data_IF_457187863110
#
_entry.id   IF_457187863110
#
_cell.length_a   1.000
_cell.length_b   1.000
_cell.length_c   1.000
_cell.angle_alpha   90.00
_cell.angle_beta   90.00
_cell.angle_gamma   90.00
#
_symmetry.space_group_name_H-M   'P 1'
#
loop_
_entity.id
_entity.type
_entity.pdbx_description
1 polymer ?
#
# COMPACT_ATOMS: atom_id res chain seq x y z
N UNK A 1 -11.65 15.04 11.82
CA UNK A 1 -11.05 15.37 10.66
C UNK A 1 -9.98 16.38 10.38
N UNK A 2 -8.87 15.94 11.24
CA UNK A 2 -7.80 16.90 11.41
C UNK A 2 -7.12 16.59 10.13
N UNK A 3 -6.76 15.40 9.16
CA UNK A 3 -5.99 15.47 8.34
C UNK A 3 -6.14 16.04 6.86
N UNK A 4 -7.76 16.77 6.71
CA UNK A 4 -8.04 17.40 5.84
C UNK A 4 -8.03 18.67 5.14
N UNK A 5 -7.80 19.37 6.07
CA UNK A 5 -7.75 21.20 6.21
C UNK A 5 -6.46 22.17 6.54
N UNK A 6 -5.53 20.62 6.52
CA UNK A 6 -4.20 21.63 6.58
C UNK A 6 -3.32 21.59 4.98
N UNK A 7 -2.95 22.36 5.27
CA UNK A 7 -2.09 22.82 3.58
C UNK A 7 -0.62 22.37 3.67
N UNK A 8 -0.08 21.57 4.75
CA UNK A 8 0.91 21.00 4.99
C UNK A 8 0.51 19.49 4.09
N UNK A 9 1.74 19.09 4.38
CA UNK A 9 1.92 17.57 3.64
C UNK A 9 1.75 16.57 4.95
N UNK A 10 0.76 15.75 4.75
CA UNK A 10 -0.18 15.05 5.88
C UNK A 10 0.91 14.21 6.72
N UNK A 11 2.40 13.98 7.32
CA UNK A 11 2.91 13.49 7.09
C UNK A 11 4.60 14.23 8.36
N UNK A 12 4.10 14.61 8.94
CA UNK A 12 4.95 14.36 10.58
C UNK A 12 5.11 12.90 10.46
N UNK A 13 4.42 11.92 10.48
CA UNK A 13 4.84 10.63 10.51
C UNK A 13 5.69 9.82 9.41
N UNK A 14 6.57 8.78 10.21
CA UNK A 14 7.48 8.21 9.48
C UNK A 14 6.81 7.16 8.24
N UNK A 15 7.51 6.74 7.29
CA UNK A 15 7.23 5.61 6.53
C UNK A 15 5.37 4.40 7.14
N UNK A 16 6.21 3.79 8.33
CA UNK A 16 5.98 3.19 9.45
C UNK A 16 4.36 3.65 9.39
N UNK A 17 3.87 4.84 10.35
CA UNK A 17 2.94 5.57 10.66
C UNK A 17 2.03 6.18 9.27
N UNK A 18 2.54 6.60 8.27
CA UNK A 18 1.94 7.08 7.22
C UNK A 18 1.18 5.36 6.15
N UNK A 19 2.04 4.15 6.19
CA UNK A 19 1.10 2.82 5.91
C UNK A 19 -0.17 3.05 6.73
N UNK A 20 0.14 2.78 8.31
CA UNK A 20 -1.23 2.82 9.31
C UNK A 20 -2.27 4.14 8.68
N UNK A 21 -1.57 5.04 8.40
CA UNK A 21 -2.73 5.75 7.89
C UNK A 21 -3.09 5.78 6.23
N UNK A 22 -2.63 5.29 5.66
CA UNK A 22 -3.46 4.98 4.65
C UNK A 22 -4.40 3.84 4.61
N UNK A 23 -4.32 2.86 5.69
CA UNK A 23 -5.67 1.82 5.79
C UNK A 23 -6.64 2.41 6.66
N UNK A 24 -6.59 3.42 7.46
CA UNK A 24 -7.35 4.02 8.23
C UNK A 24 -8.05 5.17 7.17
N UNK A 25 -7.98 5.76 6.29
CA UNK A 25 -8.23 6.61 5.37
C UNK A 25 -9.47 5.59 4.45
N UNK A 26 -8.66 4.81 3.98
CA UNK A 26 -9.69 3.46 3.26
C UNK A 26 -10.57 3.27 4.10
N UNK A 27 -10.41 2.79 5.54
CA UNK A 27 -11.77 2.62 6.36
C UNK A 27 -12.73 3.59 6.45
N UNK A 28 -12.17 4.76 6.04
CA UNK A 28 -12.99 6.57 6.53
C UNK A 28 -13.42 6.69 4.68
N UNK A 29 -13.41 5.72 3.89
CA UNK A 29 -13.94 5.43 2.52
C UNK A 29 -13.51 7.00 1.75
N UNK A 30 -12.00 7.06 2.15
CA UNK A 30 -10.76 8.40 1.71
C UNK A 30 -10.15 7.47 0.80
N UNK A 31 -9.96 6.71 -0.17
CA UNK A 31 -9.10 5.52 -0.84
C UNK A 31 -8.46 6.46 -1.79
N UNK A 32 -9.00 7.46 -2.47
CA UNK A 32 -7.79 8.67 -3.35
C UNK A 32 -7.30 9.51 -2.72
N UNK A 33 -7.59 9.44 -1.34
CA UNK A 33 -6.67 10.18 -0.77
C UNK A 33 -5.36 9.79 -0.01
N UNK A 34 -5.26 8.00 0.02
CA UNK A 34 -4.88 7.61 0.47
C UNK A 34 -4.14 7.08 -0.99
N UNK A 35 -4.53 6.43 -1.80
CA UNK A 35 -3.71 6.70 -3.23
C UNK A 35 -3.10 8.09 -3.71
N UNK A 36 -3.46 9.21 -3.12
CA UNK A 36 -2.75 9.96 -3.53
C UNK A 36 -1.33 10.25 -2.92
N UNK A 37 -1.42 9.87 -1.51
CA UNK A 37 0.08 10.34 -0.39
C UNK A 37 0.42 8.97 -0.97
N UNK A 38 0.30 7.59 -1.25
CA UNK A 38 1.05 6.79 -1.76
C UNK A 38 2.02 7.17 -2.94
N UNK A 39 1.55 7.55 -4.04
CA UNK A 39 1.98 8.24 -5.15
C UNK A 39 2.99 9.33 -4.54
N UNK A 40 2.46 10.53 -3.48
CA UNK A 40 3.41 11.24 -3.67
C UNK A 40 5.09 10.88 -2.58
N UNK A 41 4.57 10.10 -1.45
CA UNK A 41 5.28 9.42 -0.57
C UNK A 41 6.36 8.56 -1.40
N UNK A 42 5.72 7.33 -1.46
CA UNK A 42 6.69 6.50 -1.97
C UNK A 42 7.21 6.12 -3.44
N UNK A 43 5.84 6.75 -3.80
CA UNK A 43 6.57 7.07 -5.54
C UNK A 43 7.69 8.40 -5.62
N UNK A 44 7.08 9.12 -5.59
CA UNK A 44 7.94 10.42 -6.08
C UNK A 44 9.10 10.26 -4.77
N UNK A 45 8.85 10.51 -3.38
CA UNK A 45 10.46 10.24 -2.97
C UNK A 45 11.23 9.15 -2.53
N UNK A 46 10.55 7.67 -3.18
CA UNK A 46 11.55 6.88 -3.31
C UNK A 46 11.74 6.85 -4.27
N UNK A 47 10.36 6.13 -5.52
CA UNK A 47 10.44 5.00 -6.67
C UNK A 47 11.43 6.16 -7.61
N UNK A 48 10.51 7.31 -7.94
CA UNK A 48 11.71 8.32 -8.85
C UNK A 48 12.89 8.85 -8.22
N UNK A 49 13.43 8.58 -6.96
CA UNK A 49 14.63 8.97 -6.88
C UNK A 49 15.07 7.76 -7.32
N UNK A 50 15.33 6.72 -7.52
CA UNK A 50 16.08 5.80 -8.05
C UNK A 50 16.38 4.82 -6.73
N UNK A 51 15.61 5.02 -5.53
CA UNK A 51 15.68 4.18 -4.64
C UNK A 51 15.79 2.81 -4.55
N UNK A 52 16.52 1.98 -4.50
CA UNK A 52 16.04 0.56 -4.27
C UNK A 52 16.03 -0.74 -3.37
N UNK A 53 15.49 -0.02 -2.09
CA UNK A 53 14.99 -0.44 -1.32
C UNK A 53 14.29 0.67 -0.19
N UNK A 54 13.24 0.45 1.29
CA UNK A 54 12.60 1.48 1.06
C UNK A 54 13.70 1.73 3.07
N UNK A 55 13.90 3.00 2.88
CA UNK A 55 14.49 3.34 4.24
C UNK A 55 14.07 3.98 5.43
N UNK A 56 13.61 3.97 6.17
CA UNK A 56 13.28 3.72 7.83
C UNK A 56 12.23 5.33 7.39
N UNK A 57 12.83 6.53 6.91
CA UNK A 57 12.21 7.39 7.34
C UNK A 57 12.42 8.45 6.10
N UNK A 58 12.12 9.47 5.88
CA UNK A 58 11.80 10.08 4.79
C UNK A 58 12.72 10.98 4.41
N UNK A 59 13.74 11.77 5.76
CA UNK A 59 14.97 12.04 5.55
C UNK A 59 15.84 11.52 5.04
N UNK A 60 16.40 10.99 3.51
CA UNK A 60 17.02 9.97 2.94
C UNK A 60 18.34 9.68 2.44
N UNK A 61 18.78 10.94 2.93
CA UNK A 61 20.31 11.11 2.27
C UNK A 61 21.41 10.65 3.38
N UNK A 62 20.98 9.13 3.89
CA UNK A 62 22.09 8.60 4.97
C UNK A 62 22.32 9.81 6.08
N UNK A 63 21.30 10.60 6.58
CA UNK A 63 21.58 11.62 7.60
C UNK A 63 21.33 10.46 8.93
N UNK A 64 22.31 10.81 9.55
CA UNK A 64 22.06 10.21 11.06
C UNK A 64 20.81 10.66 11.83
N UNK A 65 20.45 10.50 12.48
CA UNK A 65 19.39 10.49 13.58
C UNK A 65 19.75 11.51 14.25
N UNK A 66 18.77 12.31 14.99
CA UNK A 66 19.00 13.83 15.85
C UNK A 66 18.23 13.36 17.39
N UNK A 67 18.87 14.04 18.48
CA UNK A 67 18.35 13.97 19.59
C UNK A 67 19.04 12.73 20.12
N UNK A 68 18.43 12.16 21.42
CA UNK A 68 19.37 10.89 21.69
C UNK A 68 19.74 9.96 21.25
N UNK A 69 19.36 9.59 19.61
CA UNK A 69 20.15 8.77 18.36
C UNK A 69 20.69 9.53 17.50
N UNK A 70 21.25 10.72 17.97
CA UNK A 70 22.69 11.49 17.19
C UNK A 70 23.75 11.02 16.81
N UNK A 71 24.27 10.57 15.80
CA UNK A 71 25.23 9.68 15.03
C UNK A 71 25.22 8.28 15.60
N UNK A 72 23.55 7.94 15.45
CA UNK A 72 23.13 6.50 14.87
C UNK A 72 23.00 7.02 13.42
N UNK A 73 23.10 5.65 12.27
CA UNK A 73 22.68 6.04 10.96
C UNK A 73 21.24 5.52 11.02
N UNK A 74 20.76 5.99 10.09
CA UNK A 74 19.06 5.90 9.65
C UNK A 74 19.35 3.96 8.87
N UNK A 75 18.25 3.20 8.46
CA UNK A 75 18.67 1.97 7.97
C UNK A 75 18.06 2.79 6.70
N UNK A 76 18.67 2.60 5.94
CA UNK A 76 18.44 2.38 4.26
C UNK A 76 17.70 1.48 3.55
N UNK A 77 17.49 0.25 4.52
CA UNK A 77 16.69 -1.02 4.05
C UNK A 77 16.04 -1.55 5.23
N UNK A 78 14.50 -0.85 5.35
CA UNK A 78 13.50 -0.90 6.28
C UNK A 78 12.25 -1.94 6.41
N UNK A 79 11.77 -3.14 6.44
CA UNK A 79 10.79 -3.93 6.09
C UNK A 79 9.11 -3.03 6.50
N UNK A 80 9.46 -2.36 7.98
CA UNK A 80 8.07 -1.66 8.10
C UNK A 80 8.13 0.14 7.18
N UNK A 81 8.50 -0.12 6.12
CA UNK A 81 8.26 0.83 5.37
C UNK A 81 7.77 0.37 4.06
N UNK A 82 7.79 -1.09 4.00
CA UNK A 82 6.79 -1.70 2.31
C UNK A 82 5.36 -1.70 2.90
N UNK A 83 4.96 -1.09 4.01
CA UNK A 83 3.55 -0.75 4.37
C UNK A 83 2.79 -0.62 2.19
N UNK A 84 3.42 0.06 1.28
CA UNK A 84 2.17 0.06 0.09
C UNK A 84 2.09 -1.50 -0.67
N UNK A 85 2.82 -2.16 -0.07
CA UNK A 85 2.54 -3.58 -1.01
C UNK A 85 1.58 -4.19 0.08
N UNK A 86 1.32 -4.12 1.00
CA UNK A 86 0.24 -4.25 1.89
C UNK A 86 -0.87 -3.61 1.67
N UNK A 87 -1.30 -2.21 1.76
CA UNK A 87 -2.23 -1.44 1.02
C UNK A 87 -2.94 -2.25 0.05
N UNK A 88 -1.97 -2.02 -0.95
CA UNK A 88 -2.46 -2.34 -2.62
C UNK A 88 -2.87 -3.45 -2.99
N UNK A 89 -2.38 -4.69 -1.57
CA UNK A 89 -3.07 -6.49 -1.80
C UNK A 89 -4.50 -6.11 -0.82
N UNK A 90 -4.35 -5.72 0.49
CA UNK A 90 -5.65 -5.82 1.25
C UNK A 90 -6.41 -4.75 0.69
N UNK A 91 -5.99 -3.45 0.34
CA UNK A 91 -6.91 -2.81 0.74
C UNK A 91 -7.51 -2.41 -1.39
N UNK A 92 -6.31 -2.25 -2.00
CA UNK A 92 -6.66 -2.19 -3.44
C UNK A 92 -7.58 -3.01 -3.96
N UNK A 93 -6.93 -4.46 -4.12
CA UNK A 93 -7.53 -5.22 -4.61
C UNK A 93 -8.91 -5.89 -3.79
N UNK A 94 -8.98 -4.83 -2.25
CA UNK A 94 -10.25 -5.56 -1.43
C UNK A 94 -9.61 -7.06 -0.88
N UNK A 95 -8.83 -8.03 -1.07
CA UNK A 95 -8.95 -8.77 -0.87
C UNK A 95 -9.31 -9.64 0.51
N UNK A 96 -9.86 -10.51 1.12
CA UNK A 96 -10.53 -10.95 2.20
C UNK A 96 -9.61 -12.69 2.45
N UNK A 97 -9.30 -13.16 3.23
CA UNK A 97 -8.78 -14.28 3.46
C UNK A 97 -10.31 -14.96 4.08
N UNK A 98 -10.84 -16.10 3.70
CA UNK A 98 -12.09 -16.34 4.04
C UNK A 98 -11.88 -17.76 4.96
N UNK A 99 -10.93 -18.57 4.37
CA UNK A 99 -10.33 -20.02 4.81
C UNK A 99 -9.03 -19.58 4.92
N UNK A 100 -8.20 -20.43 6.03
CA UNK A 100 -6.09 -20.90 5.77
C UNK A 100 -6.25 -20.87 4.52
N UNK A 101 -4.94 -21.08 4.08
CA UNK A 101 -4.15 -21.25 3.37
C UNK A 101 -4.73 -20.60 1.88
N UNK A 102 -5.67 -19.64 2.16
CA UNK A 102 -6.17 -19.11 0.66
C UNK A 102 -7.71 -19.62 0.04
N UNK A 103 -7.63 -21.13 0.81
CA UNK A 103 -8.79 -21.55 0.15
C UNK A 103 -9.95 -21.20 -0.29
N UNK A 104 -10.43 -20.19 0.68
CA UNK A 104 -11.46 -19.12 0.03
C UNK A 104 -11.25 -18.02 0.55
N UNK A 105 -11.73 -16.99 -1.14
CA UNK A 105 -11.25 -15.26 -0.77
C UNK A 105 -12.38 -15.04 -0.74
N UNK A 106 -12.51 -13.84 -0.48
CA UNK A 106 -13.72 -12.79 -1.19
C UNK A 106 -12.79 -10.93 -1.56
N UNK A 107 -12.83 -10.84 -3.11
CA UNK A 107 -12.43 -9.65 -3.39
C UNK A 107 -13.36 -8.56 -3.67
N UNK A 108 -12.74 -7.31 -3.32
CA UNK A 108 -13.43 -6.18 -3.44
C UNK A 108 -12.55 -5.04 -4.24
N UNK A 109 -12.30 -5.16 -5.36
CA UNK A 109 -11.24 -4.04 -6.01
C UNK A 109 -11.78 -2.84 -5.92
N UNK A 110 -10.98 -2.10 -5.69
CA UNK A 110 -11.10 -0.74 -5.52
C UNK A 110 -11.23 0.07 -7.43
N UNK A 111 -11.48 1.10 -7.37
CA UNK A 111 -10.82 2.28 -9.03
C UNK A 111 -10.40 3.13 -7.97
N UNK A 112 -8.97 2.87 -8.18
CA UNK A 112 -8.17 4.33 -7.70
C UNK A 112 -7.75 5.43 -8.50
N UNK A 113 -8.87 5.66 -9.88
CA UNK A 113 -8.78 6.65 -11.14
C UNK A 113 -7.22 6.36 -11.84
N UNK A 114 -6.77 5.07 -11.52
CA UNK A 114 -5.58 4.50 -12.35
C UNK A 114 -5.48 3.17 -13.45
N UNK A 115 -5.13 2.70 -14.03
CA UNK A 115 -4.51 1.92 -14.50
C UNK A 115 -3.50 0.93 -13.27
N UNK A 116 -3.89 -0.34 -13.26
CA UNK A 116 -3.28 -1.04 -12.33
C UNK A 116 -3.02 -2.45 -12.38
N UNK A 117 -1.85 -3.00 -12.52
CA UNK A 117 -2.19 -4.49 -12.37
C UNK A 117 -0.97 -5.35 -10.79
N UNK A 118 -2.00 -5.66 -10.02
CA UNK A 118 -1.60 -6.73 -8.88
C UNK A 118 -1.50 -8.09 -8.71
N UNK A 119 -0.31 -8.49 -8.76
CA UNK A 119 0.34 -9.80 -8.67
C UNK A 119 0.23 -10.30 -7.47
N UNK A 120 -0.29 -10.96 -6.37
CA UNK A 120 -0.66 -11.59 -5.18
C UNK A 120 -0.17 -13.18 -5.34
N UNK A 121 0.91 -13.51 -4.85
CA UNK A 121 1.29 -14.94 -4.69
C UNK A 121 0.34 -15.79 -3.61
N UNK A 122 -0.16 -16.44 -3.68
CA UNK A 122 -0.74 -17.54 -3.12
C UNK A 122 -0.18 -18.88 -2.53
N UNK A 123 -0.48 -19.55 -1.71
CA UNK A 123 -0.12 -20.76 -1.86
C UNK A 123 -0.46 -21.85 -3.00
N UNK A 124 -1.35 -21.69 -3.82
CA UNK A 124 -1.66 -22.12 -5.33
C UNK A 124 -1.62 -21.63 -6.28
N UNK A 125 -0.74 -20.69 -6.18
CA UNK A 125 -0.68 -19.62 -7.61
C UNK A 125 -0.78 -17.84 -6.94
N UNK A 126 -0.89 -17.55 -8.29
CA UNK A 126 -0.78 -16.26 -8.51
C UNK A 126 -2.87 -15.70 -8.28
N UNK A 127 -2.42 -14.84 -7.76
CA UNK A 127 -4.09 -14.31 -7.53
C UNK A 127 -3.59 -12.83 -8.38
N UNK A 128 -4.26 -12.38 -9.84
CA UNK A 128 -4.14 -11.12 -10.14
C UNK A 128 -5.24 -10.53 -10.54
N UNK A 129 -5.31 -9.17 -10.16
CA UNK A 129 -6.74 -7.99 -9.94
C UNK A 129 -5.98 -7.20 -10.82
N UNK A 130 -6.05 -7.07 -11.89
CA UNK A 130 -6.18 -5.25 -13.10
C UNK A 130 -7.29 -4.68 -12.96
N UNK A 131 -7.39 -3.12 -13.13
CA UNK A 131 -7.87 -2.11 -13.23
C UNK A 131 -7.61 -1.92 -14.74
N UNK A 132 -7.88 -1.78 -15.78
CA UNK A 132 -7.26 -0.78 -17.24
C UNK A 132 -8.88 -0.04 -17.96
N UNK A 133 -8.47 1.43 -17.81
CA UNK A 133 -9.40 2.26 -18.33
C UNK A 133 -10.82 2.05 -17.01
N UNK A 134 -10.88 1.83 -16.36
CA UNK A 134 -12.07 1.36 -15.34
C UNK A 134 -12.56 0.31 -14.96
N UNK A 135 -12.36 -0.72 -16.05
CA UNK A 135 -12.81 -1.94 -16.18
C UNK A 135 -11.69 -3.09 -15.55
N UNK A 136 -12.72 -3.91 -14.31
CA UNK A 136 -11.88 -4.10 -12.88
C UNK A 136 -11.55 -5.95 -13.88
N UNK A 137 -10.87 -6.62 -13.77
CA UNK A 137 -11.07 -8.02 -13.90
C UNK A 137 -9.60 -8.95 -13.11
N UNK A 138 -10.39 -9.80 -12.57
CA UNK A 138 -9.92 -10.91 -11.84
C UNK A 138 -9.58 -12.03 -12.03
N UNK A 139 -7.94 -12.65 -11.77
CA UNK A 139 -7.78 -14.51 -12.05
C UNK A 139 -7.34 -14.77 -11.24
N UNK A 140 -7.70 -15.79 -10.39
CA UNK A 140 -8.04 -16.67 -9.43
C UNK A 140 -6.97 -17.83 -9.76
N UNK A 141 -6.37 -18.20 -8.99
CA UNK A 141 -5.32 -19.54 -9.31
C UNK A 141 -6.31 -21.10 -9.16
N UNK A 142 -6.12 -22.21 -9.68
CA UNK A 142 -6.81 -23.17 -9.38
C UNK A 142 -6.64 -23.78 -7.96
N UNK A 143 -7.83 -24.26 -7.40
CA UNK A 143 -7.61 -24.45 -5.71
C UNK A 143 -8.14 -23.88 -5.12
N UNK A 144 -8.15 -22.32 -5.39
CA UNK A 144 -9.08 -20.97 -4.41
C UNK A 144 -9.91 -20.94 -5.30
N UNK A 145 -10.69 -21.11 -4.15
CA UNK A 145 -12.62 -20.67 -4.26
C UNK A 145 -12.48 -18.76 -4.37
N UNK A 146 -13.15 -18.47 -5.48
CA UNK A 146 -13.95 -17.17 -4.87
C UNK A 146 -15.15 -17.08 -4.87
N UNK A 147 -15.16 -16.43 -3.12
CA UNK A 147 -16.65 -16.67 -3.17
C UNK A 147 -17.49 -15.50 -3.64
N UNK A 148 -16.81 -14.08 -3.65
CA UNK A 148 -17.69 -13.07 -3.60
C UNK A 148 -16.88 -12.22 -4.52
N UNK A 149 -16.95 -11.27 -5.60
CA UNK A 149 -16.45 -9.98 -6.33
C UNK A 149 -17.35 -8.71 -5.84
N UNK A 150 -16.93 -7.90 -6.01
CA UNK A 150 -18.01 -6.57 -5.68
C UNK A 150 -17.28 -5.52 -6.03
N UNK A 151 -16.94 -4.57 -6.86
CA UNK A 151 -16.15 -3.62 -7.11
C UNK A 151 -16.76 -2.57 -6.16
N UNK A 152 -15.53 -1.59 -6.07
CA UNK A 152 -16.02 -0.35 -4.93
C UNK A 152 -15.38 1.06 -5.63
#
# INVERSE_FOLDING_TARGET
MLFVKRKQPFTLAEPFGTAVTLRALDKAGLMNLSVRILKERWGTWMVDRGLTSTPEEWGMNGSFRSGSYQGIMRSLSHVWSTGPAQFLIHNVTGMQILKPGCGEISLRPADIGADYRIVCPLPQGNLIVENKRGEISCRVPDGVKLVSVSCR
#
